data_IF_313347665801
#
_entry.id   IF_313347665801
#
_cell.length_a   1.000
_cell.length_b   1.000
_cell.length_c   1.000
_cell.angle_alpha   90.00
_cell.angle_beta   90.00
_cell.angle_gamma   90.00
#
_symmetry.space_group_name_H-M   'P 1'
#
loop_
_entity.id
_entity.type
_entity.pdbx_description
1 polymer ?
#
# COMPACT_ATOMS: atom_id res chain seq x y z
N UNK A 1 -72.38 37.58 -2.51
CA UNK A 1 -71.11 37.58 -2.90
C UNK A 1 -70.29 37.06 -2.05
N UNK A 2 -70.03 35.93 -1.81
CA UNK A 2 -68.88 34.65 -1.05
C UNK A 2 -67.90 34.34 -1.44
N UNK A 3 -66.90 35.02 -1.17
CA UNK A 3 -65.22 34.27 -2.03
C UNK A 3 -65.16 33.56 -0.86
N UNK A 4 -65.06 32.66 -1.52
CA UNK A 4 -63.99 30.83 -0.46
C UNK A 4 -62.74 31.02 -0.81
N UNK A 5 -62.05 31.30 0.29
CA UNK A 5 -60.57 31.54 0.26
C UNK A 5 -60.26 29.70 0.06
N UNK A 6 -59.50 29.12 -0.53
CA UNK A 6 -59.17 27.73 -0.78
C UNK A 6 -57.48 28.17 0.04
N UNK A 7 -57.29 27.75 1.18
CA UNK A 7 -56.02 27.63 2.03
C UNK A 7 -55.41 25.64 1.89
N UNK A 8 -54.45 26.10 0.31
CA UNK A 8 -53.63 25.26 0.36
C UNK A 8 -52.52 24.61 1.20
N UNK A 9 -52.84 23.56 2.19
CA UNK A 9 -52.04 23.50 2.93
C UNK A 9 -50.65 22.50 2.60
N UNK A 10 -49.21 23.40 2.16
CA UNK A 10 -48.49 22.14 1.94
C UNK A 10 -47.84 21.83 2.58
N UNK A 11 -48.14 20.74 2.95
CA UNK A 11 -47.37 18.88 4.20
C UNK A 11 -46.14 19.02 3.55
N UNK A 12 -45.10 20.12 4.10
CA UNK A 12 -43.33 19.51 3.74
C UNK A 12 -43.02 18.36 4.64
N UNK A 13 -43.30 17.53 3.80
CA UNK A 13 -42.44 16.07 4.61
C UNK A 13 -40.52 16.47 4.40
N UNK A 14 -40.30 16.23 5.69
CA UNK A 14 -38.94 16.92 6.05
C UNK A 14 -38.42 15.24 5.91
N UNK A 15 -37.67 14.92 5.41
CA UNK A 15 -36.72 13.78 5.23
C UNK A 15 -35.71 13.84 6.41
N UNK A 16 -35.80 13.04 7.58
CA UNK A 16 -34.85 12.82 8.67
C UNK A 16 -33.47 12.20 8.11
N UNK A 17 -32.28 13.38 7.33
CA UNK A 17 -31.26 11.90 7.60
C UNK A 17 -30.91 11.90 8.74
N UNK A 18 -30.53 9.98 8.66
CA UNK A 18 -29.95 9.28 9.20
C UNK A 18 -29.03 9.62 9.24
N UNK A 19 -28.32 10.59 10.17
CA UNK A 19 -26.91 10.65 10.01
C UNK A 19 -26.33 9.18 10.91
N UNK A 20 -25.33 8.76 9.54
CA UNK A 20 -24.39 7.48 10.02
C UNK A 20 -23.62 8.33 10.73
N UNK A 21 -23.32 7.51 12.67
CA UNK A 21 -22.52 8.14 12.97
C UNK A 21 -21.53 7.64 12.41
N UNK A 22 -20.06 8.24 11.95
CA UNK A 22 -18.89 8.38 11.49
C UNK A 22 -18.22 7.83 12.97
N UNK A 23 -18.12 6.51 13.83
CA UNK A 23 -16.99 6.47 14.58
C UNK A 23 -15.69 6.97 13.89
N UNK A 24 -15.85 8.22 14.73
CA UNK A 24 -13.75 8.99 14.69
C UNK A 24 -13.24 7.70 15.30
N UNK A 25 -12.39 7.11 14.94
CA UNK A 25 -11.41 6.36 15.54
C UNK A 25 -10.31 7.66 15.58
N UNK A 26 -10.31 8.30 16.72
CA UNK A 26 -9.18 9.45 17.60
C UNK A 26 -8.00 8.55 17.59
N UNK A 27 -6.97 8.36 16.65
CA UNK A 27 -5.69 7.46 16.70
C UNK A 27 -4.93 8.81 17.78
N UNK A 28 -4.99 8.57 19.00
CA UNK A 28 -4.47 9.36 19.76
C UNK A 28 -3.08 9.57 19.52
N UNK A 29 -2.91 10.78 18.84
CA UNK A 29 -1.65 11.51 18.43
C UNK A 29 -0.51 11.83 19.84
N UNK A 30 0.49 10.87 19.91
CA UNK A 30 1.42 10.88 20.95
C UNK A 30 2.20 11.85 20.00
N UNK A 31 2.58 13.11 20.83
CA UNK A 31 3.31 13.98 20.63
C UNK A 31 5.22 13.36 19.91
N UNK A 32 4.61 13.60 18.85
CA UNK A 32 6.46 13.31 17.74
C UNK A 32 7.20 13.91 18.30
N UNK A 33 8.35 13.52 18.69
CA UNK A 33 9.61 14.57 18.82
C UNK A 33 10.19 14.70 17.47
N UNK A 34 10.35 16.04 16.95
CA UNK A 34 10.26 16.81 15.28
C UNK A 34 11.61 16.13 15.01
N UNK A 35 12.83 15.72 15.88
CA UNK A 35 13.95 15.01 15.30
C UNK A 35 13.76 14.07 14.22
N UNK A 36 12.64 13.23 15.00
CA UNK A 36 12.83 11.58 14.34
C UNK A 36 11.61 11.29 13.06
N UNK A 37 10.41 12.11 13.31
CA UNK A 37 9.75 12.37 12.38
C UNK A 37 10.07 12.81 10.35
N UNK A 38 11.49 13.69 10.58
CA UNK A 38 12.34 14.36 9.66
C UNK A 38 12.59 12.49 9.12
N UNK A 39 12.82 11.52 9.52
CA UNK A 39 13.59 10.55 9.25
C UNK A 39 12.30 9.98 8.04
N UNK A 40 11.07 9.74 8.15
CA UNK A 40 10.55 9.23 7.03
C UNK A 40 10.07 9.98 6.16
N UNK A 41 9.77 11.28 6.11
CA UNK A 41 9.96 12.67 5.49
C UNK A 41 10.78 12.13 4.09
N UNK A 42 12.47 12.18 4.54
CA UNK A 42 13.75 11.37 4.24
C UNK A 42 13.26 10.57 3.28
N UNK A 43 13.21 9.78 3.97
CA UNK A 43 12.75 8.34 3.10
C UNK A 43 12.12 8.76 1.98
N UNK A 44 10.84 9.33 2.24
CA UNK A 44 9.56 9.42 0.91
C UNK A 44 10.52 10.38 0.04
N UNK A 45 11.18 11.53 0.31
CA UNK A 45 11.79 12.54 -0.98
C UNK A 45 13.13 11.66 -1.80
N UNK A 46 13.54 11.25 -0.80
CA UNK A 46 14.91 9.66 -1.36
C UNK A 46 14.27 8.98 -2.39
N UNK A 47 12.76 8.58 -2.51
CA UNK A 47 12.39 7.39 -2.83
C UNK A 47 11.96 8.06 -4.37
N UNK A 48 11.37 9.11 -4.36
CA UNK A 48 11.16 9.66 -5.08
C UNK A 48 12.00 10.55 -6.22
N UNK A 49 13.03 10.65 -5.51
CA UNK A 49 14.75 11.37 -6.04
C UNK A 49 15.06 9.84 -7.04
N UNK A 50 15.65 8.96 -6.20
CA UNK A 50 15.40 7.01 -7.12
C UNK A 50 14.30 7.32 -8.40
N UNK A 51 13.12 6.97 -7.96
CA UNK A 51 12.36 6.86 -8.75
C UNK A 51 12.44 8.02 -10.30
N UNK A 52 12.76 9.19 -10.03
CA UNK A 52 12.68 10.29 -11.19
C UNK A 52 14.39 10.16 -11.63
N UNK A 53 15.26 9.11 -11.00
CA UNK A 53 16.77 9.41 -11.98
C UNK A 53 17.32 10.24 -11.28
N UNK A 54 16.72 10.99 -10.31
CA UNK A 54 17.36 12.30 -9.53
C UNK A 54 18.50 12.39 -8.89
N UNK A 55 18.69 11.09 -8.26
CA UNK A 55 20.58 10.95 -7.29
C UNK A 55 20.89 9.65 -8.04
N UNK A 56 22.23 9.92 -7.81
CA UNK A 56 23.04 8.31 -8.02
C UNK A 56 22.70 7.15 -7.33
N UNK A 57 23.26 5.97 -7.59
CA UNK A 57 22.83 4.94 -6.83
C UNK A 57 23.77 5.03 -5.48
N UNK A 58 25.23 5.12 -5.68
CA UNK A 58 26.03 5.02 -4.36
C UNK A 58 25.26 6.46 -3.45
N UNK A 59 24.99 7.19 -4.16
CA UNK A 59 24.35 8.62 -2.80
C UNK A 59 23.43 8.16 -2.33
N UNK A 60 22.30 7.58 -3.17
CA UNK A 60 20.52 7.45 -2.77
C UNK A 60 21.35 5.79 -1.45
N UNK A 61 22.17 4.68 -2.05
CA UNK A 61 22.30 3.89 -1.04
C UNK A 61 23.05 4.37 0.60
N UNK A 62 24.14 5.27 0.32
CA UNK A 62 24.48 6.32 2.00
C UNK A 62 23.25 7.17 2.16
N UNK A 63 22.44 7.64 1.65
CA UNK A 63 20.86 8.04 2.40
C UNK A 63 20.20 7.27 3.04
N UNK A 64 20.39 6.12 2.18
CA UNK A 64 19.19 4.77 3.04
C UNK A 64 20.06 4.37 4.43
N UNK A 65 21.42 4.30 4.28
CA UNK A 65 22.03 3.68 5.07
C UNK A 65 22.52 4.87 6.45
N UNK A 66 22.37 6.09 6.17
CA UNK A 66 21.94 6.75 6.97
C UNK A 66 20.17 6.88 7.88
N UNK A 67 19.43 6.65 6.89
CA UNK A 67 17.91 6.81 7.57
C UNK A 67 17.44 5.74 8.11
N UNK A 68 17.93 4.27 7.56
CA UNK A 68 17.43 3.21 8.10
C UNK A 68 18.12 3.05 9.79
N UNK A 69 18.79 3.01 10.35
CA UNK A 69 18.75 3.70 11.69
C UNK A 69 17.80 4.53 12.39
N UNK A 70 17.61 5.82 12.30
CA UNK A 70 17.18 6.61 12.65
C UNK A 70 15.07 6.36 12.50
N UNK A 71 14.74 5.72 11.32
CA UNK A 71 13.54 4.81 11.27
C UNK A 71 13.45 3.20 12.01
N UNK A 72 14.67 3.18 12.15
CA UNK A 72 13.88 1.94 13.25
C UNK A 72 14.19 2.34 14.75
N UNK A 73 14.80 3.42 15.20
CA UNK A 73 14.62 4.22 16.69
C UNK A 73 13.20 4.68 16.53
N UNK A 74 12.72 5.28 15.25
CA UNK A 74 11.63 5.74 15.23
C UNK A 74 10.05 4.68 16.03
N UNK A 75 10.44 3.47 14.73
CA UNK A 75 9.37 2.76 14.99
C UNK A 75 9.46 2.17 16.32
N UNK A 76 10.46 1.91 16.67
CA UNK A 76 10.62 1.27 18.07
C UNK A 76 10.02 2.38 19.79
N UNK A 77 10.42 3.45 19.26
CA UNK A 77 10.23 4.63 20.34
C UNK A 77 8.91 5.16 20.35
N UNK A 78 8.18 4.79 19.53
CA UNK A 78 6.59 5.05 18.66
C UNK A 78 5.53 3.80 19.07
N UNK A 79 6.01 2.54 19.91
CA UNK A 79 5.05 1.55 20.11
C UNK A 79 5.32 0.59 19.11
N UNK A 80 5.92 0.31 17.85
CA UNK A 80 6.30 -0.21 17.16
C UNK A 80 7.03 -1.92 17.68
N UNK A 81 6.71 -2.84 17.06
CA UNK A 81 6.58 -4.36 17.63
C UNK A 81 7.30 -5.34 16.49
N UNK A 82 8.14 -6.01 17.04
CA UNK A 82 8.47 -7.22 15.95
C UNK A 82 7.06 -8.43 16.03
N UNK A 83 7.09 -8.30 14.73
CA UNK A 83 6.44 -9.72 14.71
C UNK A 83 7.17 -10.63 13.87
N UNK A 84 6.89 -11.69 14.08
CA UNK A 84 6.98 -12.91 13.41
C UNK A 84 6.67 -13.43 12.37
N UNK A 85 6.78 -14.14 11.62
CA UNK A 85 6.21 -14.97 10.60
C UNK A 85 4.94 -15.77 10.36
N UNK A 86 4.63 -16.14 12.08
CA UNK A 86 3.76 -16.33 12.26
C UNK A 86 1.92 -15.37 12.61
N UNK A 87 2.78 -13.95 12.51
CA UNK A 87 1.69 -13.20 12.27
C UNK A 87 1.27 -12.72 11.14
N UNK A 88 2.11 -12.89 10.12
CA UNK A 88 1.73 -12.34 8.97
C UNK A 88 0.19 -13.05 8.24
N UNK A 89 -0.40 -11.76 7.54
CA UNK A 89 -1.56 -11.95 6.70
C UNK A 89 -1.18 -12.04 5.52
N UNK A 90 -2.14 -12.27 4.96
CA UNK A 90 -2.52 -12.15 3.31
C UNK A 90 -2.91 -11.34 3.12
N UNK A 91 -2.24 -10.66 1.92
CA UNK A 91 -1.85 -9.28 1.87
C UNK A 91 -3.58 -8.45 1.44
N UNK A 92 -4.50 -9.18 0.72
CA UNK A 92 -5.99 -9.21 0.40
C UNK A 92 -6.99 -9.51 0.99
N UNK A 93 -8.26 -8.31 1.73
CA UNK A 93 -8.84 -9.06 2.27
C UNK A 93 -9.93 -9.85 1.63
N UNK A 94 -10.20 -10.62 2.36
CA UNK A 94 -10.65 -11.78 2.17
C UNK A 94 -10.85 -12.67 0.62
N UNK A 95 -9.84 -12.65 0.20
CA UNK A 95 -8.64 -13.71 -0.75
C UNK A 95 -7.65 -14.81 -0.12
N UNK A 96 -6.82 -15.65 -1.09
CA UNK A 96 -5.95 -16.33 -0.55
C UNK A 96 -5.09 -16.51 -1.72
N UNK A 97 -4.11 -17.44 -1.30
CA UNK A 97 -3.07 -18.29 -2.18
C UNK A 97 -3.26 -18.24 -3.60
N UNK A 98 -5.23 -18.96 -4.00
CA UNK A 98 -5.29 -19.15 -5.13
C UNK A 98 -5.61 -18.17 -6.34
N UNK A 99 -5.35 -16.92 -5.64
CA UNK A 99 -5.28 -15.43 -6.64
C UNK A 99 -3.95 -15.13 -6.97
N UNK A 100 -2.94 -15.69 -6.70
CA UNK A 100 -1.62 -15.37 -7.08
C UNK A 100 -1.27 -15.38 -8.50
N UNK A 101 -0.79 -14.85 -9.18
CA UNK A 101 -0.65 -15.07 -10.90
C UNK A 101 0.57 -15.59 -11.04
N UNK A 102 0.52 -16.71 -12.25
CA UNK A 102 1.57 -17.79 -12.84
C UNK A 102 0.81 -18.77 -12.22
N UNK A 103 1.84 -19.92 -12.28
CA UNK A 103 1.90 -21.18 -11.52
C UNK A 103 2.96 -21.07 -11.04
N UNK A 104 2.60 -21.16 -9.66
CA UNK A 104 3.36 -21.66 -8.80
C UNK A 104 4.20 -20.58 -8.76
N UNK A 105 3.77 -19.46 -8.30
CA UNK A 105 4.66 -18.23 -8.50
C UNK A 105 5.61 -17.82 -10.07
N UNK A 106 5.32 -18.06 -11.08
CA UNK A 106 6.52 -17.87 -11.65
C UNK A 106 6.47 -16.71 -12.35
N UNK A 107 5.29 -15.64 -12.51
CA UNK A 107 5.28 -14.38 -12.19
C UNK A 107 6.66 -13.61 -11.73
N UNK A 108 6.82 -14.19 -10.83
CA UNK A 108 8.35 -13.63 -10.17
C UNK A 108 9.57 -13.81 -11.30
N UNK A 109 10.09 -12.44 -11.33
CA UNK A 109 11.22 -11.82 -12.54
C UNK A 109 12.16 -10.91 -11.63
N UNK A 110 13.16 -11.51 -10.88
CA UNK A 110 14.10 -10.71 -10.54
C UNK A 110 15.33 -10.26 -11.40
N UNK A 111 15.70 -11.51 -12.30
CA UNK A 111 16.46 -10.62 -14.04
C UNK A 111 16.47 -8.68 -13.60
N UNK A 112 16.88 -8.47 -14.22
CA UNK A 112 16.84 -6.63 -14.71
C UNK A 112 16.16 -5.77 -13.71
N UNK A 113 16.06 -6.12 -12.37
CA UNK A 113 15.28 -5.46 -11.57
C UNK A 113 16.85 -4.31 -10.32
N UNK A 114 16.64 -3.46 -10.20
CA UNK A 114 17.36 -2.58 -9.21
C UNK A 114 16.99 -1.58 -8.83
N UNK A 115 16.43 -1.71 -7.75
CA UNK A 115 15.90 -0.62 -6.56
C UNK A 115 16.03 1.09 -6.95
N UNK A 116 17.32 1.12 -7.45
CA UNK A 116 18.15 2.27 -7.66
C UNK A 116 17.79 2.69 -9.10
N UNK A 117 17.07 1.94 -9.90
CA UNK A 117 16.27 2.51 -11.30
C UNK A 117 15.40 2.82 -11.31
N UNK A 118 15.06 3.00 -10.29
CA UNK A 118 13.68 3.78 -9.99
C UNK A 118 12.25 3.15 -10.86
N UNK A 119 11.92 4.06 -11.77
CA UNK A 119 11.24 3.92 -12.56
C UNK A 119 11.32 2.94 -13.91
N UNK A 120 13.05 2.91 -13.99
CA UNK A 120 13.15 2.39 -15.22
C UNK A 120 13.56 0.68 -15.15
N UNK A 121 13.63 0.58 -13.88
CA UNK A 121 13.98 -1.09 -13.83
C UNK A 121 12.91 -1.93 -14.64
N UNK A 122 13.98 -3.11 -14.97
CA UNK A 122 13.45 -4.08 -15.68
C UNK A 122 12.92 -5.40 -14.67
N UNK A 123 12.61 -6.39 -15.00
CA UNK A 123 12.18 -7.65 -14.43
C UNK A 123 10.63 -7.28 -14.02
N UNK A 124 9.94 -8.34 -13.09
CA UNK A 124 9.16 -8.34 -11.96
C UNK A 124 9.40 -8.92 -11.24
N UNK A 125 10.06 -8.33 -9.83
CA UNK A 125 10.38 -9.05 -8.64
C UNK A 125 9.09 -9.41 -8.03
N UNK A 126 7.99 -9.40 -7.96
CA UNK A 126 6.80 -9.24 -7.47
C UNK A 126 6.14 -10.37 -7.70
N UNK A 127 5.06 -10.40 -6.60
CA UNK A 127 3.53 -11.30 -6.97
C UNK A 127 2.28 -10.69 -6.85
N UNK A 128 1.86 -10.19 -8.48
CA UNK A 128 0.26 -9.89 -8.52
C UNK A 128 -0.81 -11.34 -8.33
N UNK A 129 -1.57 -10.29 -7.07
CA UNK A 129 -2.25 -10.76 -6.57
C UNK A 129 -3.92 -10.46 -6.95
N UNK A 130 -4.53 -10.99 -7.62
CA UNK A 130 -5.95 -10.66 -8.71
C UNK A 130 -7.14 -9.98 -7.66
N UNK A 131 -8.11 -10.06 -7.58
CA UNK A 131 -9.05 -10.00 -7.41
C UNK A 131 -9.98 -10.29 -8.49
N UNK A 132 -11.67 -10.72 -8.34
CA UNK A 132 -12.61 -10.97 -9.38
C UNK A 132 -13.40 -9.78 -9.23
N UNK A 133 -12.79 -9.08 -10.27
CA UNK A 133 -13.49 -7.69 -11.07
C UNK A 133 -13.33 -7.91 -12.66
N UNK A 134 -14.32 -8.49 -13.19
CA UNK A 134 -14.50 -8.60 -14.84
C UNK A 134 -14.59 -7.66 -15.46
N UNK A 135 -15.31 -6.43 -15.29
CA UNK A 135 -16.04 -5.12 -15.10
C UNK A 135 -14.68 -4.06 -15.49
N UNK A 136 -13.53 -4.59 -14.36
CA UNK A 136 -12.49 -3.67 -14.12
C UNK A 136 -13.00 -2.32 -13.61
N UNK A 137 -13.87 -2.19 -12.92
CA UNK A 137 -14.54 -1.45 -11.69
C UNK A 137 -13.82 -1.00 -10.57
N UNK A 138 -12.65 -2.23 -10.32
CA UNK A 138 -12.03 -2.10 -8.71
C UNK A 138 -12.93 -2.31 -7.94
N UNK A 139 -14.18 -2.92 -8.05
CA UNK A 139 -15.28 -3.94 -7.16
C UNK A 139 -15.00 -4.99 -7.13
N UNK A 140 -15.16 -5.80 -6.40
CA UNK A 140 -14.84 -7.12 -6.44
C UNK A 140 -16.38 -7.57 -6.95
N UNK A 141 -16.46 -8.66 -8.04
CA UNK A 141 -17.68 -8.50 -8.57
C UNK A 141 -18.55 -9.53 -7.75
N UNK A 142 -18.61 -10.26 -6.86
CA UNK A 142 -19.35 -10.66 -6.17
C UNK A 142 -20.14 -10.06 -4.81
N UNK A 143 -18.88 -9.11 -4.25
CA UNK A 143 -19.32 -7.89 -2.89
C UNK A 143 -19.73 -7.23 -3.07
N UNK A 144 -19.33 -6.36 -4.82
CA UNK A 144 -20.18 -5.28 -4.96
C UNK A 144 -19.00 -4.14 -4.24
N UNK A 145 -17.81 -4.18 -3.78
CA UNK A 145 -17.22 -3.49 -3.25
C UNK A 145 -15.66 -3.13 -3.41
N UNK A 146 -15.11 -2.28 -3.11
CA UNK A 146 -13.58 -2.00 -3.17
C UNK A 146 -13.19 -3.76 -1.66
N UNK A 147 -12.14 -4.12 -2.73
CA UNK A 147 -10.92 -5.03 -1.82
C UNK A 147 -9.76 -4.42 -1.11
N UNK A 148 -9.96 -4.62 0.23
CA UNK A 148 -8.81 -4.03 1.02
C UNK A 148 -7.36 -5.01 1.06
N UNK A 149 -6.35 -3.85 1.09
CA UNK A 149 -5.08 -4.29 1.23
C UNK A 149 -4.56 -4.21 2.06
N UNK A 150 -3.92 -5.29 2.96
CA UNK A 150 -3.67 -5.39 3.80
C UNK A 150 -2.28 -5.49 4.34
N UNK A 151 -1.65 -4.99 5.54
CA UNK A 151 -0.45 -5.10 5.68
C UNK A 151 -0.18 -6.37 5.88
N UNK A 152 0.89 -7.09 5.22
CA UNK A 152 1.22 -8.18 5.47
C UNK A 152 1.92 -8.27 6.74
N UNK A 153 3.01 -7.55 7.08
CA UNK A 153 3.94 -7.67 8.34
C UNK A 153 3.51 -6.39 9.17
N UNK A 154 4.34 -6.16 10.28
CA UNK A 154 4.13 -4.89 10.65
C UNK A 154 5.58 -3.74 10.35
N UNK A 155 5.36 -2.73 10.46
CA UNK A 155 6.29 -1.77 10.34
C UNK A 155 6.08 -0.39 10.13
N UNK A 156 6.87 -0.21 9.44
CA UNK A 156 6.54 1.65 9.08
C UNK A 156 6.73 1.76 8.15
N UNK A 157 5.79 3.02 7.64
CA UNK A 157 5.49 3.30 6.32
C UNK A 157 6.62 4.53 5.92
N UNK A 158 7.59 4.39 4.97
CA UNK A 158 8.49 4.86 4.57
C UNK A 158 8.66 5.53 3.00
N UNK A 159 7.26 5.26 2.46
CA UNK A 159 6.98 5.86 1.05
C UNK A 159 5.60 5.92 0.58
N UNK A 160 5.23 6.62 0.06
CA UNK A 160 3.79 6.71 -0.47
C UNK A 160 3.76 7.55 -1.47
N UNK A 161 3.01 7.00 -2.75
CA UNK A 161 2.38 8.00 -3.77
C UNK A 161 0.73 7.65 -3.80
N UNK A 162 0.15 9.25 -3.43
CA UNK A 162 -1.63 9.01 -3.75
C UNK A 162 -1.78 9.69 -4.95
N UNK A 163 -1.23 10.21 -5.55
CA UNK A 163 -1.38 10.80 -6.79
C UNK A 163 -1.13 10.31 -7.87
N UNK A 164 -1.83 10.37 -8.68
CA UNK A 164 -2.58 9.41 -10.14
C UNK A 164 -2.71 9.63 -11.27
N UNK A 165 -2.28 9.65 -12.35
CA UNK A 165 -3.46 10.12 -13.38
C UNK A 165 -3.03 9.25 -14.70
N UNK A 166 -3.67 8.98 -15.77
CA UNK A 166 -3.48 8.57 -17.16
C UNK A 166 -2.32 8.82 -17.57
N UNK A 167 -1.78 10.08 -17.79
CA UNK A 167 -1.17 10.30 -18.59
C UNK A 167 0.38 10.39 -17.84
N UNK A 168 0.25 10.07 -16.16
CA UNK A 168 1.48 9.42 -15.57
C UNK A 168 2.52 8.39 -16.34
N UNK A 169 3.92 8.31 -16.24
CA UNK A 169 4.14 7.28 -16.76
C UNK A 169 4.66 6.56 -15.52
N UNK A 170 4.57 6.88 -14.28
CA UNK A 170 5.24 5.78 -12.84
C UNK A 170 4.59 4.77 -13.61
N UNK A 171 4.97 3.65 -13.15
CA UNK A 171 4.67 2.00 -13.53
C UNK A 171 3.77 1.59 -12.33
N UNK A 172 4.25 1.81 -11.06
CA UNK A 172 3.54 1.09 -9.38
C UNK A 172 2.21 2.09 -9.50
N UNK A 173 1.81 3.11 -10.23
CA UNK A 173 0.69 4.41 -9.70
C UNK A 173 0.53 4.96 -8.39
N UNK A 174 -0.64 4.40 -7.89
CA UNK A 174 -0.44 4.68 -6.06
C UNK A 174 0.41 3.87 -5.67
N UNK A 175 1.58 4.17 -4.57
CA UNK A 175 1.80 2.74 -3.75
C UNK A 175 1.99 3.24 -2.47
N UNK A 176 2.31 1.93 -1.51
CA UNK A 176 2.69 2.05 -0.49
C UNK A 176 4.55 1.11 -0.11
N UNK A 177 5.22 1.73 0.46
CA UNK A 177 6.58 1.41 0.98
C UNK A 177 6.36 0.84 2.87
N UNK A 178 6.74 -0.19 3.28
CA UNK A 178 6.81 -0.44 4.60
C UNK A 178 8.18 -1.17 4.60
N UNK A 179 8.44 -0.51 5.91
CA UNK A 179 10.00 -1.09 6.59
C UNK A 179 9.52 -2.09 7.32
N UNK A 180 9.90 -2.88 7.59
CA UNK A 180 9.77 -4.47 8.79
C UNK A 180 10.96 -4.47 9.40
N UNK A 181 11.41 -3.43 10.32
CA UNK A 181 12.58 -3.84 11.31
C UNK A 181 13.02 -5.22 11.56
N UNK A 182 11.81 -5.75 11.96
CA UNK A 182 12.12 -7.51 11.69
C UNK A 182 12.61 -8.47 11.21
N UNK A 183 11.88 -8.02 9.96
CA UNK A 183 12.19 -8.80 8.84
C UNK A 183 13.54 -8.53 7.79
N UNK A 184 14.03 -7.19 8.83
CA UNK A 184 15.17 -6.01 7.95
C UNK A 184 14.83 -6.46 6.46
N UNK A 185 13.20 -6.05 5.97
CA UNK A 185 12.80 -5.98 4.74
C UNK A 185 11.90 -4.72 4.25
N UNK A 186 11.74 -4.11 3.23
CA UNK A 186 10.84 -3.07 2.55
C UNK A 186 10.19 -4.17 2.02
N UNK A 187 8.33 -3.58 2.00
CA UNK A 187 7.32 -4.39 1.34
C UNK A 187 6.72 -3.50 0.80
N UNK A 188 6.43 -3.52 -0.38
CA UNK A 188 5.66 -2.29 -1.73
C UNK A 188 4.47 -3.10 -2.06
N UNK A 189 3.49 -2.53 -1.98
CA UNK A 189 2.16 -2.10 -2.64
C UNK A 189 1.55 -1.32 -3.50
N UNK A 190 1.36 -1.88 -4.59
CA UNK A 190 0.93 -1.07 -5.64
C UNK A 190 -0.07 -1.22 -6.68
N UNK A 191 -0.68 -0.48 -7.43
CA UNK A 191 -1.62 -0.14 -8.52
C UNK A 191 -3.14 0.05 -7.78
N UNK A 192 -2.92 0.66 -6.25
CA UNK A 192 -4.23 0.78 -5.41
C UNK A 192 -4.91 1.98 -6.29
N UNK A 193 -6.32 2.25 -5.62
CA UNK A 193 -6.92 2.65 -5.92
C UNK A 193 -7.01 4.22 -5.15
N UNK A 194 -6.45 3.53 -3.33
CA UNK A 194 -7.22 4.25 -2.30
C UNK A 194 -5.58 4.02 -1.66
N UNK A 195 -4.81 5.24 -0.99
CA UNK A 195 -3.94 5.33 -0.26
C UNK A 195 -4.38 5.68 1.23
N UNK A 196 -4.39 5.14 2.11
CA UNK A 196 -5.03 5.31 3.87
C UNK A 196 -4.02 5.35 4.67
N UNK A 197 -2.54 5.40 4.41
CA UNK A 197 -1.59 5.66 5.01
C UNK A 197 -0.48 6.79 4.56
N UNK A 198 0.45 7.28 5.73
CA UNK A 198 1.26 8.29 5.47
C UNK A 198 2.46 7.89 5.44
N UNK A 199 3.90 8.31 5.28
CA UNK A 199 5.15 8.59 6.06
C UNK A 199 5.14 8.32 7.29
N UNK A 200 5.92 7.69 7.97
CA UNK A 200 5.71 7.45 9.30
C UNK A 200 4.69 7.14 10.22
N UNK A 201 3.86 6.37 9.37
CA UNK A 201 2.64 5.30 10.15
C UNK A 201 3.12 4.27 10.34
N UNK A 202 2.91 3.72 11.88
CA UNK A 202 3.39 2.32 12.37
C UNK A 202 2.05 1.32 12.11
N UNK A 203 2.24 0.27 11.44
CA UNK A 203 1.61 -0.34 10.73
C UNK A 203 1.76 -1.83 11.74
N UNK A 204 0.30 -2.49 11.86
CA UNK A 204 0.67 -4.13 12.52
C UNK A 204 -0.04 -4.91 11.64
N UNK A 205 0.56 -6.62 11.64
CA UNK A 205 0.12 -7.43 10.39
C UNK A 205 -1.35 -7.01 10.51
N UNK A 206 -1.81 -7.40 9.08
CA UNK A 206 -3.35 -7.53 8.69
C UNK A 206 -3.83 -5.72 8.91
N UNK A 207 -3.52 -4.56 9.59
CA UNK A 207 -3.92 -3.25 9.32
C UNK A 207 -4.40 -3.05 7.93
N UNK A 208 -5.69 -2.12 7.40
CA UNK A 208 -6.06 -1.59 6.63
C UNK A 208 -5.06 -0.92 6.02
N UNK A 209 -4.61 -0.70 4.52
CA UNK A 209 -3.43 0.20 4.34
C UNK A 209 -3.73 1.06 3.20
N UNK A 210 -4.88 0.06 1.97
CA UNK A 210 -4.94 0.82 0.77
C UNK A 210 -6.18 -0.30 0.36
N UNK A 211 -7.07 0.32 -0.77
CA UNK A 211 -7.89 -0.34 -0.99
C UNK A 211 -7.37 -0.20 -2.79
N UNK A 212 -7.38 -1.94 -3.38
CA UNK A 212 -6.61 -2.81 -4.83
C UNK A 212 -7.65 -1.59 -5.90
N UNK A 213 -6.82 -1.49 -6.76
CA UNK A 213 -7.19 -0.70 -8.32
C UNK A 213 -6.20 -1.14 -9.19
N UNK A 214 -6.15 -0.38 -9.93
CA UNK A 214 -5.62 -0.09 -11.26
C UNK A 214 -4.75 0.70 -11.94
N UNK A 215 -3.95 1.53 -11.23
CA UNK A 215 -3.31 2.86 -11.21
C UNK A 215 -1.97 2.35 -11.98
N UNK A 216 -1.53 3.45 -12.42
CA UNK A 216 0.03 2.64 -13.00
C UNK A 216 0.07 2.36 -14.33
N UNK A 217 1.44 2.85 -14.90
CA UNK A 217 1.45 3.10 -16.45
C UNK A 217 0.81 1.61 -17.12
N UNK A 218 0.84 0.03 -16.52
CA UNK A 218 0.08 -0.86 -17.53
C UNK A 218 -0.81 -1.28 -16.95
N UNK A 219 -1.25 -1.48 -15.60
CA UNK A 219 -2.27 -1.80 -14.68
C UNK A 219 -3.56 -0.92 -15.02
N UNK A 220 -3.64 0.09 -15.41
CA UNK A 220 -4.54 1.01 -16.02
C UNK A 220 -5.15 0.31 -17.15
N UNK A 221 -4.54 0.08 -18.07
CA UNK A 221 -4.61 -0.75 -19.50
C UNK A 221 -5.56 -1.65 -19.23
N UNK A 222 -6.41 -1.63 -20.69
CA UNK A 222 -8.06 -3.02 -20.82
C UNK A 222 -7.17 -3.84 -20.48
N UNK A 223 -6.36 -4.30 -20.67
CA UNK A 223 -5.51 -5.90 -20.96
C UNK A 223 -4.93 -6.31 -19.44
N UNK A 224 -4.89 -5.59 -18.65
CA UNK A 224 -4.75 -5.88 -17.18
C UNK A 224 -5.74 -6.06 -16.25
N UNK A 225 -6.07 -7.32 -15.63
CA UNK A 225 -7.06 -7.23 -14.83
C UNK A 225 -6.47 -7.01 -13.70
N UNK A 226 -7.39 -6.40 -12.64
CA UNK A 226 -7.25 -5.43 -11.37
C UNK A 226 -6.32 -6.38 -10.24
N UNK A 227 -5.69 -5.67 -9.74
CA UNK A 227 -4.75 -6.60 -9.09
C UNK A 227 -3.87 -5.51 -8.17
N UNK A 228 -3.18 -6.39 -7.22
CA UNK A 228 -2.49 -5.95 -6.08
C UNK A 228 -1.12 -6.21 -6.40
N UNK A 229 0.03 -5.20 -6.56
CA UNK A 229 1.37 -5.70 -6.92
C UNK A 229 2.18 -5.67 -5.83
N UNK A 230 2.52 -7.22 -5.61
CA UNK A 230 3.02 -6.91 -3.94
C UNK A 230 4.16 -7.27 -3.84
N UNK A 231 5.29 -6.48 -3.49
CA UNK A 231 6.91 -6.85 -3.92
C UNK A 231 7.67 -7.28 -2.15
N UNK A 232 8.35 -7.77 -2.11
CA UNK A 232 9.52 -7.82 -1.14
C UNK A 232 11.17 -7.70 -1.30
N UNK A 233 11.25 -6.73 -0.49
CA UNK A 233 13.30 -6.20 -1.24
C UNK A 233 13.95 -7.03 0.93
N UNK A 234 14.80 -7.78 0.56
CA UNK A 234 15.43 -7.90 1.62
C UNK A 234 16.52 -6.93 1.83
N UNK A 235 16.94 -6.15 2.72
CA UNK A 235 17.90 -5.64 2.79
C UNK A 235 19.26 -6.61 3.04
N UNK A 236 20.37 -6.46 2.57
CA UNK A 236 21.83 -7.17 2.46
C UNK A 236 22.64 -6.65 3.69
N UNK A 237 23.64 -6.99 3.96
CA UNK A 237 24.29 -6.87 5.09
C UNK A 237 25.11 -4.82 4.59
N UNK A 238 25.19 -4.80 3.69
CA UNK A 238 25.48 -3.17 3.19
C UNK A 238 23.91 -2.03 3.30
N UNK A 239 23.11 -2.79 3.37
CA UNK A 239 21.72 -2.34 3.44
C UNK A 239 21.15 -2.29 2.04
N UNK A 240 21.55 -2.90 0.81
CA UNK A 240 21.32 -3.22 -0.03
C UNK A 240 20.19 -3.48 -0.63
N UNK A 241 18.75 -2.78 -1.14
CA UNK A 241 17.43 -3.27 -1.77
C UNK A 241 17.55 -4.65 -2.52
N UNK A 242 17.54 -5.98 -2.28
CA UNK A 242 17.65 -6.93 -2.91
C UNK A 242 16.22 -8.14 -3.04
N UNK A 243 15.80 -8.18 -4.26
CA UNK A 243 14.44 -8.97 -4.58
C UNK A 243 14.71 -9.96 -3.89
N UNK A 244 13.43 -9.91 -3.02
CA UNK A 244 13.26 -11.49 -2.54
C UNK A 244 11.94 -12.03 -3.17
N UNK A 245 11.70 -13.64 -3.48
CA UNK A 245 10.84 -14.31 -3.88
C UNK A 245 9.77 -14.46 -2.66
N UNK A 246 8.76 -13.79 -2.18
CA UNK A 246 7.93 -14.30 -0.82
C UNK A 246 6.74 -15.30 -1.42
N UNK A 247 6.66 -15.70 -2.67
CA UNK A 247 5.75 -16.70 -3.14
C UNK A 247 5.06 -17.58 -1.75
N UNK A 248 6.35 -18.28 -1.22
CA UNK A 248 6.32 -19.24 -0.08
C UNK A 248 5.84 -19.05 0.98
N UNK A 249 6.33 -17.67 1.43
CA UNK A 249 5.85 -17.11 2.73
C UNK A 249 4.38 -16.56 2.39
N UNK A 250 3.74 -16.51 0.98
CA UNK A 250 2.36 -15.88 1.30
C UNK A 250 1.38 -17.22 1.64
N UNK A 251 1.99 -18.17 0.19
CA UNK A 251 1.42 -19.48 -0.02
C UNK A 251 1.27 -20.13 2.05
N UNK A 252 2.07 -20.17 2.44
CA UNK A 252 2.30 -20.82 4.03
C UNK A 252 1.33 -19.87 5.33
N UNK A 253 0.97 -18.78 4.93
CA UNK A 253 -0.09 -18.01 5.65
C UNK A 253 -1.44 -18.94 5.72
N UNK A 254 -1.87 -19.05 4.29
CA UNK A 254 -3.14 -20.14 4.21
C UNK A 254 -3.40 -21.56 5.04
N UNK A 255 -2.14 -21.89 5.51
CA UNK A 255 -2.18 -23.50 5.97
C UNK A 255 -2.36 -23.10 7.50
N UNK A 256 -2.70 -22.01 7.92
CA UNK A 256 -2.52 -21.60 9.70
C UNK A 256 -4.19 -21.43 9.98
N UNK A 257 -4.96 -21.17 8.90
CA UNK A 257 -7.05 -21.60 9.16
C UNK A 257 -7.03 -22.62 8.41
#
# INVERSE_FOLDING_TARGET
MNRHLFILILLLLSCSNNAIEKKNLIKVQHPVSNISSAACVDFNSLNNKILNGLVQRDKALKEIQILLPKLRSYFYDNGGKDFTKASWVFPLEGYNSSVIGGENGSGYIASGYDYFDGNKHKGHPAQDIFIIDKNRDCLDDKKKKLVNVLSMTGGIVIATETVWDTTSNLRGGKYIWIYDPSSNSFFYYAHNSNVLVRPCDIIEPGETIATVGRTGLSAFKKRSPTHLHFMQLKLDKNNYPRPFNCYKDLISIMSKT
#
